data_IF_751702312191
#
_entry.id   IF_751702312191
#
_cell.length_a   1.000
_cell.length_b   1.000
_cell.length_c   1.000
_cell.angle_alpha   90.00
_cell.angle_beta   90.00
_cell.angle_gamma   90.00
#
_symmetry.space_group_name_H-M   'P 1'
#
loop_
_entity.id
_entity.type
_entity.pdbx_description
1 polymer ?
#
# COMPACT_ATOMS: atom_id res chain seq x y z
N UNK A 1 3.61 -8.38 -18.27
CA UNK A 1 3.82 -9.64 -17.10
C UNK A 1 3.27 -8.79 -15.61
N UNK A 2 2.85 -9.49 -14.81
CA UNK A 2 2.39 -9.30 -13.37
C UNK A 2 3.07 -8.35 -13.07
N UNK A 3 4.08 -8.63 -12.88
CA UNK A 3 5.61 -7.45 -12.51
C UNK A 3 5.29 -5.98 -12.48
N UNK A 4 4.62 -5.76 -13.67
CA UNK A 4 4.56 -4.49 -13.94
C UNK A 4 3.65 -3.27 -13.48
N UNK A 5 2.69 -4.41 -12.34
CA UNK A 5 1.73 -3.89 -11.89
C UNK A 5 2.10 -3.03 -10.40
N UNK A 6 3.45 -3.27 -10.42
CA UNK A 6 3.75 -2.24 -9.13
C UNK A 6 3.43 -0.17 -9.12
N UNK A 7 2.83 0.05 -8.41
CA UNK A 7 2.51 1.18 -8.23
C UNK A 7 3.41 2.48 -7.71
N UNK A 8 3.65 3.31 -8.07
CA UNK A 8 4.62 4.25 -7.78
C UNK A 8 4.05 5.36 -7.39
N UNK A 9 4.04 5.70 -5.90
CA UNK A 9 3.49 7.07 -5.86
C UNK A 9 4.59 8.04 -5.23
N UNK A 10 4.48 9.37 -5.45
CA UNK A 10 5.27 10.34 -5.27
C UNK A 10 5.16 10.91 -4.04
N UNK A 11 5.22 11.29 -3.24
CA UNK A 11 5.18 11.42 -1.90
C UNK A 11 5.13 13.10 -2.11
N UNK A 12 3.97 13.91 -1.79
CA UNK A 12 3.98 15.64 -1.70
C UNK A 12 4.67 16.10 -0.80
N UNK A 13 5.16 15.08 0.80
CA UNK A 13 5.90 15.55 1.81
C UNK A 13 6.81 14.29 2.01
N UNK A 14 7.82 14.40 1.28
CA UNK A 14 8.93 13.01 1.95
C UNK A 14 9.26 12.58 3.75
N UNK A 15 9.26 11.56 3.46
CA UNK A 15 9.64 11.06 5.36
C UNK A 15 11.07 11.11 5.63
N UNK A 16 11.67 11.67 6.53
CA UNK A 16 12.58 11.35 6.89
C UNK A 16 12.77 10.16 7.97
N UNK A 17 13.59 9.30 7.32
CA UNK A 17 13.79 7.61 8.31
C UNK A 17 15.05 7.53 8.24
N UNK A 18 15.90 7.45 9.47
CA UNK A 18 16.91 7.21 10.02
C UNK A 18 17.83 8.56 9.38
N UNK A 19 19.06 8.35 8.04
CA UNK A 19 19.87 9.06 7.28
C UNK A 19 19.64 9.44 5.96
N UNK A 20 17.95 8.70 6.01
CA UNK A 20 17.49 8.39 4.22
C UNK A 20 15.93 9.05 4.07
N UNK A 21 15.97 9.91 3.02
CA UNK A 21 14.74 10.57 3.25
C UNK A 21 13.87 10.09 1.55
N UNK A 22 13.08 9.67 2.38
CA UNK A 22 12.35 8.64 1.60
C UNK A 22 11.01 9.63 0.41
N UNK A 23 11.10 9.88 -0.99
CA UNK A 23 10.02 10.59 -1.21
C UNK A 23 9.39 9.64 -2.50
N UNK A 24 9.32 8.68 -2.62
CA UNK A 24 8.66 7.21 -3.84
C UNK A 24 8.45 6.34 -2.95
N UNK A 25 6.80 6.06 -3.02
CA UNK A 25 6.77 4.62 -2.63
C UNK A 25 6.24 3.86 -3.50
N UNK A 26 7.34 2.35 -3.60
CA UNK A 26 6.54 2.07 -4.58
C UNK A 26 5.44 0.39 -4.11
N UNK A 27 4.20 0.44 -4.67
CA UNK A 27 3.44 -0.41 -3.67
C UNK A 27 3.71 -1.54 -4.58
N UNK A 28 4.02 -2.89 -4.58
CA UNK A 28 3.95 -4.07 -4.65
C UNK A 28 2.54 -4.50 -5.04
N UNK A 29 2.25 -4.97 -5.73
CA UNK A 29 0.67 -5.92 -5.82
C UNK A 29 0.70 -6.97 -4.63
N UNK A 30 -0.31 -7.07 -3.86
CA UNK A 30 -0.29 -8.37 -2.50
C UNK A 30 -0.74 -9.46 -3.21
N UNK A 31 0.02 -10.88 -2.33
CA UNK A 31 -0.26 -12.33 -2.75
C UNK A 31 -1.17 -12.15 -1.61
N UNK A 32 -1.33 -13.65 -1.61
CA UNK A 32 -2.63 -14.15 -1.08
C UNK A 32 -1.97 -14.35 0.23
N UNK A 33 -0.57 -14.37 0.76
CA UNK A 33 -0.25 -14.02 2.06
C UNK A 33 -0.04 -13.41 2.80
N UNK A 34 -0.32 -12.31 1.96
CA UNK A 34 -0.26 -10.72 2.39
C UNK A 34 -1.81 -10.48 2.84
N UNK A 35 -2.93 -11.40 1.93
CA UNK A 35 -4.30 -11.02 2.79
C UNK A 35 -4.45 -12.22 3.30
N UNK A 36 -3.93 -13.35 3.47
CA UNK A 36 -4.38 -13.71 4.61
C UNK A 36 -4.85 -14.01 6.25
N UNK A 37 -3.98 -13.11 6.34
CA UNK A 37 -4.02 -12.38 7.49
C UNK A 37 -4.59 -11.06 7.71
N UNK A 38 -5.32 -10.37 6.90
CA UNK A 38 -6.27 -9.38 6.71
C UNK A 38 -7.99 -9.60 7.45
N UNK A 39 -8.32 -9.38 8.07
CA UNK A 39 -9.68 -9.32 8.43
C UNK A 39 -10.78 -8.87 6.93
N UNK A 40 -11.99 -9.31 6.89
CA UNK A 40 -13.21 -9.44 5.72
C UNK A 40 -13.09 -7.81 5.57
N UNK A 41 -13.22 -7.11 6.98
CA UNK A 41 -13.54 -5.64 6.85
C UNK A 41 -12.17 -5.09 7.36
N UNK A 42 -11.56 -5.29 6.42
CA UNK A 42 -9.86 -3.90 7.48
C UNK A 42 -10.56 -2.47 7.69
N UNK A 43 -9.57 -2.12 8.53
CA UNK A 43 -9.79 -1.20 9.12
C UNK A 43 -8.53 -0.29 8.42
N UNK A 44 -8.69 1.44 8.57
CA UNK A 44 -7.91 1.75 7.91
C UNK A 44 -6.42 1.45 8.22
N UNK A 45 -6.27 1.25 9.76
CA UNK A 45 -4.90 0.96 10.69
C UNK A 45 -4.16 -0.71 9.58
N UNK A 46 -5.23 -1.70 9.13
CA UNK A 46 -5.20 -2.64 8.53
C UNK A 46 -4.65 -2.24 7.52
N UNK A 47 -4.86 -1.59 6.37
CA UNK A 47 -4.67 -0.96 5.45
C UNK A 47 -3.54 -0.63 5.06
N UNK A 48 -2.95 0.33 6.30
CA UNK A 48 -1.68 1.15 6.33
C UNK A 48 -0.55 -0.43 6.66
N UNK A 49 -0.72 -1.06 7.34
CA UNK A 49 0.18 -2.42 7.99
C UNK A 49 0.15 -2.96 6.45
N UNK A 50 -0.75 -3.31 5.60
CA UNK A 50 -0.17 -4.01 4.50
C UNK A 50 0.20 -2.83 3.57
N UNK A 51 -0.24 -1.78 3.37
CA UNK A 51 0.94 -1.18 2.83
C UNK A 51 2.12 -0.46 2.87
N UNK A 52 2.59 -0.59 4.37
CA UNK A 52 4.24 -0.96 4.70
C UNK A 52 4.84 -2.36 4.27
N UNK A 53 4.01 -3.14 4.12
CA UNK A 53 4.43 -4.49 3.52
C UNK A 53 4.89 -4.64 2.37
N UNK A 54 3.88 -3.74 1.50
CA UNK A 54 3.60 -4.12 0.09
C UNK A 54 4.75 -3.06 -0.35
N UNK A 55 4.84 -2.12 0.38
CA UNK A 55 5.92 -0.70 -0.27
C UNK A 55 7.94 -1.00 0.53
N UNK A 56 7.71 -2.70 1.14
CA UNK A 56 8.52 -2.59 1.93
C UNK A 56 9.25 -1.98 2.56
N UNK A 57 8.59 -1.09 3.55
CA UNK A 57 8.83 0.20 4.26
C UNK A 57 8.61 -0.89 5.53
N UNK A 58 9.45 0.22 6.72
CA UNK A 58 8.53 -0.11 8.15
C UNK A 58 7.37 0.60 8.24
N UNK A 59 6.72 -0.12 9.06
CA UNK A 59 5.32 0.53 9.70
C UNK A 59 5.08 2.46 9.53
N UNK A 60 7.01 2.41 10.83
CA UNK A 60 7.49 4.12 11.22
C UNK A 60 6.67 4.97 9.95
N UNK A 61 7.69 4.41 8.58
CA UNK A 61 7.58 5.13 7.72
C UNK A 61 6.47 5.94 7.21
N UNK A 62 5.54 4.67 7.25
CA UNK A 62 3.94 4.72 6.78
C UNK A 62 3.53 5.80 7.97
N UNK A 63 3.54 5.77 9.14
CA UNK A 63 3.27 6.35 9.85
C UNK A 63 3.51 7.81 9.94
N UNK A 64 4.68 8.09 9.32
CA UNK A 64 4.66 9.89 8.98
C UNK A 64 4.35 10.12 7.98
N UNK A 65 3.37 9.23 6.86
CA UNK A 65 2.92 9.94 5.92
C UNK A 65 2.02 10.89 6.13
N UNK A 66 1.34 12.35 5.14
CA UNK A 66 0.81 13.48 5.39
C UNK A 66 -0.09 12.73 4.95
N UNK A 67 -1.15 13.26 5.42
CA UNK A 67 -2.84 12.61 5.05
C UNK A 67 -3.22 12.54 3.79
N UNK A 68 -2.58 13.82 2.47
CA UNK A 68 -2.92 13.43 1.26
C UNK A 68 -2.47 12.25 0.15
N UNK A 69 -1.23 11.96 1.15
CA UNK A 69 -0.32 10.95 0.61
C UNK A 69 -0.79 9.46 1.41
N UNK A 70 -1.10 9.70 2.71
CA UNK A 70 -1.78 8.37 2.93
C UNK A 70 -3.14 7.94 2.23
N UNK A 71 -3.86 8.75 2.22
CA UNK A 71 -5.18 8.82 1.11
C UNK A 71 -4.31 8.18 -0.43
N UNK A 72 -3.86 8.17 -0.68
CA UNK A 72 -2.88 7.89 -2.00
C UNK A 72 -2.74 6.61 -1.94
N UNK A 73 -2.05 6.34 -0.80
CA UNK A 73 -1.58 5.20 -0.68
C UNK A 73 -2.65 4.34 -0.48
N UNK A 74 -3.88 4.76 0.34
CA UNK A 74 -4.69 3.82 0.64
C UNK A 74 -5.67 3.53 -0.94
N UNK A 75 -5.65 4.61 -1.69
CA UNK A 75 -6.64 4.36 -2.75
C UNK A 75 -5.48 3.05 -3.59
N UNK A 76 -4.47 3.17 -3.58
CA UNK A 76 -3.71 2.15 -4.40
C UNK A 76 -3.72 0.87 -3.92
N UNK A 77 -3.74 0.61 -2.37
CA UNK A 77 -3.29 -0.93 -1.99
C UNK A 77 -5.36 -1.31 -1.97
N UNK A 78 -6.06 -0.04 -1.74
CA UNK A 78 -7.77 -0.81 -1.92
C UNK A 78 -7.85 -1.16 -3.73
N UNK A 79 -7.36 -0.35 -4.53
CA UNK A 79 -7.48 -0.66 -5.50
C UNK A 79 -6.87 -2.05 -5.84
N UNK A 80 -5.55 -2.62 -5.93
CA UNK A 80 -5.30 -3.86 -6.08
C UNK A 80 -6.13 -4.71 -5.22
N UNK A 81 -6.88 -4.52 -4.11
CA UNK A 81 -7.95 -5.58 -3.67
C UNK A 81 -8.78 -5.84 -4.17
N UNK A 82 -9.70 -4.74 -4.49
CA UNK A 82 -10.48 -4.93 -5.39
C UNK A 82 -9.96 -5.23 -6.52
N UNK A 83 -9.14 -5.26 -7.38
CA UNK A 83 -8.66 -5.96 -8.22
C UNK A 83 -9.04 -7.59 -8.23
N UNK A 84 -7.88 -7.57 -7.09
CA UNK A 84 -7.80 -9.68 -6.84
C UNK A 84 -9.70 -9.42 -6.48
N UNK A 85 -10.52 -9.17 -5.78
CA UNK A 85 -11.79 -9.60 -5.93
C UNK A 85 -12.85 -9.79 -6.60
N UNK A 86 -12.80 -8.74 -7.32
CA UNK A 86 -13.80 -8.54 -8.36
C UNK A 86 -13.46 -9.35 -9.92
N UNK A 87 -12.44 -9.97 -9.47
CA UNK A 87 -11.99 -11.03 -10.92
C UNK A 87 -13.13 -11.85 -11.25
N UNK A 88 -13.36 -12.31 -10.29
CA UNK A 88 -14.54 -13.67 -10.39
C UNK A 88 -16.13 -13.26 -10.50
N UNK A 89 -16.30 -11.94 -10.10
CA UNK A 89 -17.77 -11.06 -10.60
C UNK A 89 -18.01 -10.69 -11.95
N UNK A 90 -16.75 -10.86 -12.83
CA UNK A 90 -17.57 -10.62 -14.34
C UNK A 90 -18.14 -11.12 -15.15
N UNK A 91 -18.74 -10.84 -14.56
CA UNK A 91 -19.07 -11.07 -15.59
C UNK A 91 -19.38 -11.83 -16.16
#
# INVERSE_FOLDING_TARGET
MAKDKVKSITLSEPVEHGSEIISVLEIKPPKAKHLRSMPLEPNTGDLLDLAAKLAGQPPSVIDELGMSDMTNVLTVVGDFIDAGQGTGDKH
#
